data_IF_854983312096
#
_entry.id   IF_854983312096
#
_cell.length_a   1.000
_cell.length_b   1.000
_cell.length_c   1.000
_cell.angle_alpha   90.00
_cell.angle_beta   90.00
_cell.angle_gamma   90.00
#
_symmetry.space_group_name_H-M   'P 1'
#
loop_
_entity.id
_entity.type
_entity.pdbx_description
1 polymer ?
#
# COMPACT_ATOMS: atom_id res chain seq x y z
N UNK A 1 14.70 -4.92 -1.76
CA UNK A 1 15.74 -5.06 -3.14
C UNK A 1 15.74 -4.11 -3.75
N UNK A 2 16.81 -2.75 -3.89
CA UNK A 2 16.60 -1.54 -4.39
C UNK A 2 15.98 -1.79 -5.62
N UNK A 3 14.97 -1.16 -5.85
CA UNK A 3 14.05 -0.72 -7.17
C UNK A 3 14.95 0.07 -8.21
N UNK A 4 15.93 0.58 -7.57
CA UNK A 4 16.69 1.47 -8.16
C UNK A 4 18.00 0.45 -9.03
N UNK A 5 18.27 -0.94 -8.72
CA UNK A 5 19.15 -1.64 -9.26
C UNK A 5 18.19 -2.37 -10.28
N UNK A 6 16.89 -2.37 -10.49
CA UNK A 6 16.22 -3.29 -11.51
C UNK A 6 15.99 -2.13 -12.53
N UNK A 7 15.51 -0.37 -12.63
CA UNK A 7 15.59 0.28 -13.56
C UNK A 7 16.31 1.06 -13.92
N UNK A 8 17.52 1.27 -13.35
CA UNK A 8 18.74 1.59 -14.08
C UNK A 8 19.05 1.67 -15.39
N UNK A 9 19.53 3.11 -15.79
CA UNK A 9 19.86 3.34 -17.27
C UNK A 9 22.03 2.92 -16.95
N UNK A 10 22.03 1.74 -16.82
CA UNK A 10 23.58 1.13 -17.49
C UNK A 10 24.42 1.43 -18.64
N UNK A 11 25.72 2.23 -18.61
CA UNK A 11 26.28 2.29 -19.90
C UNK A 11 27.44 1.07 -20.21
N UNK A 12 27.31 0.39 -21.63
CA UNK A 12 27.92 -0.49 -21.84
C UNK A 12 28.98 -0.54 -22.70
N UNK A 13 30.37 -1.16 -22.53
CA UNK A 13 31.28 -0.28 -22.75
C UNK A 13 31.80 -1.23 -24.28
N UNK A 14 31.65 -2.37 -24.85
CA UNK A 14 31.71 -2.39 -26.01
C UNK A 14 31.07 -2.08 -27.05
N UNK A 15 29.36 -1.71 -26.69
CA UNK A 15 27.95 -1.14 -27.49
C UNK A 15 28.49 -0.03 -27.82
N UNK A 16 29.08 0.85 -26.49
CA UNK A 16 28.88 2.19 -26.54
C UNK A 16 27.29 2.67 -26.74
N UNK A 17 26.22 2.05 -26.25
CA UNK A 17 24.94 2.00 -25.99
C UNK A 17 24.73 2.32 -24.70
N UNK A 18 23.27 3.17 -24.29
CA UNK A 18 22.80 3.02 -22.98
C UNK A 18 21.63 1.80 -23.15
N UNK A 19 21.66 0.99 -22.17
CA UNK A 19 20.83 0.20 -21.94
C UNK A 19 20.04 -0.15 -20.63
N UNK A 20 18.50 -0.60 -20.72
CA UNK A 20 17.91 -0.64 -19.60
C UNK A 20 18.30 -1.64 -19.04
N UNK A 21 18.95 -1.48 -17.48
CA UNK A 21 19.39 -2.70 -16.60
C UNK A 21 18.41 -3.49 -15.94
N UNK A 22 17.06 -3.33 -16.18
CA UNK A 22 15.68 -4.02 -15.94
C UNK A 22 15.82 -5.40 -17.43
N UNK A 23 15.75 -4.74 -18.31
CA UNK A 23 15.64 -5.82 -19.66
C UNK A 23 16.89 -6.11 -20.40
N UNK A 24 17.76 -6.16 -20.06
CA UNK A 24 19.65 -6.07 -20.58
C UNK A 24 20.01 -7.41 -19.63
N UNK A 25 20.05 -8.70 -20.35
CA UNK A 25 20.69 -9.60 -19.79
C UNK A 25 21.97 -10.15 -19.79
N UNK A 26 22.70 -9.66 -18.36
CA UNK A 26 24.25 -10.23 -18.23
C UNK A 26 24.88 -10.80 -19.12
N UNK A 27 26.00 -11.00 -19.61
CA UNK A 27 26.48 -11.33 -20.75
C UNK A 27 28.32 -11.55 -20.04
N UNK A 28 28.67 -12.67 -20.16
CA UNK A 28 30.02 -12.71 -20.09
C UNK A 28 31.49 -11.90 -20.64
N UNK A 29 32.06 -11.07 -19.97
CA UNK A 29 33.03 -9.84 -20.27
C UNK A 29 32.58 -8.57 -20.61
N UNK A 30 30.92 -8.62 -20.15
CA UNK A 30 30.27 -6.75 -20.23
C UNK A 30 30.73 -6.05 -18.77
N UNK A 31 31.30 -5.34 -19.55
CA UNK A 31 32.04 -3.86 -18.59
C UNK A 31 30.51 -2.98 -18.13
N UNK A 32 30.25 -2.81 -17.03
CA UNK A 32 28.71 -1.24 -17.11
C UNK A 32 29.24 -0.60 -16.04
N UNK A 33 28.88 0.72 -16.63
CA UNK A 33 29.26 1.57 -16.02
C UNK A 33 28.01 2.60 -15.58
N UNK A 34 27.34 2.42 -14.26
CA UNK A 34 26.00 3.12 -13.36
C UNK A 34 26.41 4.70 -13.51
N UNK A 35 27.31 5.16 -13.70
CA UNK A 35 27.15 6.76 -12.93
C UNK A 35 28.43 7.58 -13.78
N UNK A 36 28.19 7.52 -15.05
CA UNK A 36 29.27 8.29 -16.01
C UNK A 36 27.99 9.98 -16.20
N UNK A 37 28.85 11.26 -16.37
CA UNK A 37 28.62 12.44 -16.56
C UNK A 37 26.99 12.40 -17.51
N UNK A 38 26.99 11.27 -18.83
CA UNK A 38 26.42 11.43 -19.48
C UNK A 38 25.12 10.40 -18.90
N UNK A 39 24.97 9.48 -18.19
CA UNK A 39 24.05 8.88 -17.46
C UNK A 39 23.50 9.85 -16.56
N UNK A 40 24.19 10.41 -15.88
CA UNK A 40 23.55 11.42 -14.86
C UNK A 40 22.71 12.39 -15.62
N UNK A 41 23.40 12.97 -16.87
CA UNK A 41 21.99 14.29 -17.94
C UNK A 41 20.93 12.86 -17.95
N UNK A 42 21.30 12.32 -18.78
CA UNK A 42 19.78 11.59 -19.03
C UNK A 42 18.58 10.99 -17.70
N UNK A 43 19.57 10.69 -16.73
CA UNK A 43 18.51 10.92 -15.67
C UNK A 43 18.07 11.92 -15.27
N UNK A 44 18.54 12.62 -15.02
CA UNK A 44 18.35 14.17 -14.97
C UNK A 44 16.66 14.58 -15.39
N UNK A 45 16.91 14.09 -17.07
CA UNK A 45 15.57 14.60 -17.99
C UNK A 45 14.70 13.62 -17.77
N UNK A 46 15.01 11.91 -17.15
CA UNK A 46 14.14 11.06 -16.93
C UNK A 46 13.07 11.80 -15.86
N UNK A 47 13.97 12.09 -14.28
CA UNK A 47 13.77 12.86 -13.50
C UNK A 47 12.34 13.73 -13.60
N UNK A 48 12.97 14.62 -14.39
CA UNK A 48 12.09 16.49 -14.49
C UNK A 48 10.98 15.92 -15.29
N UNK A 49 10.97 14.83 -16.44
CA UNK A 49 9.92 14.32 -17.20
C UNK A 49 8.91 13.84 -15.98
N UNK A 50 9.03 12.98 -14.95
CA UNK A 50 8.40 12.42 -14.19
C UNK A 50 8.03 13.66 -12.71
N UNK A 51 8.61 14.41 -12.50
CA UNK A 51 8.23 15.85 -12.05
C UNK A 51 7.29 16.73 -13.05
N UNK A 52 7.30 16.93 -14.32
CA UNK A 52 6.21 17.38 -15.12
C UNK A 52 4.81 16.50 -14.90
N UNK A 53 4.83 15.60 -15.01
CA UNK A 53 3.60 15.05 -14.84
C UNK A 53 2.87 14.72 -13.29
N UNK A 54 3.44 15.41 -12.02
CA UNK A 54 3.28 15.30 -10.66
C UNK A 54 3.00 16.56 -10.19
N UNK A 55 1.82 16.45 -9.49
CA UNK A 55 1.26 17.83 -8.73
C UNK A 55 2.07 18.24 -7.95
N UNK A 56 3.56 18.55 -7.90
CA UNK A 56 4.53 18.91 -6.81
C UNK A 56 4.19 19.16 -5.68
N UNK A 57 2.51 19.26 -5.13
CA UNK A 57 2.17 19.67 -3.84
C UNK A 57 2.91 18.44 -2.24
N UNK A 58 3.69 19.44 -2.45
CA UNK A 58 4.72 18.04 -1.76
C UNK A 58 4.06 18.35 -0.33
N UNK A 59 4.10 19.65 0.21
CA UNK A 59 4.21 20.16 1.37
C UNK A 59 2.55 19.04 2.30
N UNK A 60 1.24 19.01 1.54
CA UNK A 60 0.40 18.67 1.99
C UNK A 60 0.40 16.82 1.29
N UNK A 61 1.21 16.35 1.20
CA UNK A 61 1.42 15.05 1.02
C UNK A 61 1.66 14.18 2.13
N UNK A 62 0.87 13.16 2.55
CA UNK A 62 1.16 12.06 3.17
C UNK A 62 2.60 11.14 3.15
N UNK A 63 2.87 11.54 2.37
CA UNK A 63 4.35 11.12 1.57
C UNK A 63 5.92 12.09 1.71
N UNK A 64 5.59 12.88 2.08
CA UNK A 64 6.06 13.88 2.78
C UNK A 64 7.74 13.16 3.22
N UNK A 65 8.36 14.05 3.21
CA UNK A 65 10.33 13.25 3.90
C UNK A 65 10.16 11.71 3.56
N UNK A 66 9.28 11.16 3.19
CA UNK A 66 9.44 9.28 2.59
C UNK A 66 9.23 9.16 1.46
N UNK A 67 9.45 10.32 0.47
CA UNK A 67 9.15 10.32 -0.69
C UNK A 67 10.32 9.81 -1.49
N UNK A 68 10.30 8.51 -2.60
CA UNK A 68 11.29 8.53 -3.17
C UNK A 68 12.06 9.75 -4.29
N UNK A 69 10.71 9.86 -5.02
CA UNK A 69 10.50 11.06 -5.76
C UNK A 69 11.59 12.56 -5.88
N UNK A 70 11.32 12.66 -3.98
CA UNK A 70 11.45 13.82 -3.49
C UNK A 70 13.49 13.74 -3.21
N UNK A 71 13.59 12.59 -2.87
CA UNK A 71 15.07 12.43 -2.80
C UNK A 71 15.86 11.86 -3.71
N UNK A 72 15.03 11.30 -4.98
CA UNK A 72 15.74 11.79 -6.26
C UNK A 72 15.87 13.32 -6.84
N UNK A 73 14.97 13.69 -6.52
CA UNK A 73 15.12 15.48 -7.29
C UNK A 73 16.10 16.04 -6.54
N UNK A 74 16.45 15.72 -4.69
CA UNK A 74 17.27 16.31 -4.24
C UNK A 74 18.85 16.08 -4.58
N UNK A 75 18.78 14.43 -5.41
CA UNK A 75 20.11 13.68 -5.53
C UNK A 75 20.54 14.32 -6.69
N UNK A 76 19.46 14.89 -7.54
CA UNK A 76 19.97 15.04 -8.97
C UNK A 76 19.94 16.95 -9.56
N UNK A 77 19.51 17.41 -8.05
CA UNK A 77 19.59 18.97 -8.03
C UNK A 77 18.55 19.37 -8.94
N UNK A 78 17.14 18.94 -8.82
CA UNK A 78 16.38 19.57 -9.52
C UNK A 78 15.63 20.87 -9.22
N UNK A 79 15.88 21.70 -9.24
CA UNK A 79 15.07 23.17 -8.68
C UNK A 79 14.00 23.28 -9.65
N UNK A 80 14.21 23.48 -10.81
CA UNK A 80 13.03 23.46 -11.66
C UNK A 80 12.44 22.60 -12.95
N UNK A 81 11.41 22.43 -13.14
CA UNK A 81 11.01 21.04 -14.12
C UNK A 81 10.87 22.47 -15.31
N UNK A 82 11.76 21.69 -16.48
CA UNK A 82 11.44 22.17 -17.73
C UNK A 82 10.08 21.65 -18.82
N UNK A 83 9.50 21.07 -18.56
CA UNK A 83 8.15 20.31 -19.15
C UNK A 83 6.86 20.75 -18.11
N UNK A 84 6.08 21.36 -18.99
CA UNK A 84 4.75 21.52 -19.09
C UNK A 84 3.65 20.30 -18.79
N UNK A 85 3.19 20.18 -17.81
CA UNK A 85 1.87 19.01 -17.89
C UNK A 85 1.17 19.28 -18.44
N UNK A 86 0.81 18.75 -19.81
CA UNK A 86 -0.94 18.59 -20.49
C UNK A 86 -1.60 18.44 -19.86
N UNK A 87 -1.49 17.79 -18.55
CA UNK A 87 -2.54 16.21 -18.22
C UNK A 87 -3.69 17.50 -17.73
N UNK A 88 -5.10 17.05 -17.57
CA UNK A 88 -6.00 17.60 -16.34
C UNK A 88 -5.93 16.90 -15.25
N UNK A 89 -6.19 17.88 -14.08
CA UNK A 89 -5.68 17.07 -12.64
C UNK A 89 -7.21 16.16 -12.82
N UNK A 90 -7.06 14.66 -12.69
CA UNK A 90 -7.95 14.07 -11.92
C UNK A 90 -8.41 13.86 -10.64
N UNK A 91 -9.65 13.49 -10.32
CA UNK A 91 -10.41 13.68 -9.12
C UNK A 91 -9.09 12.65 -8.29
N UNK A 92 -9.50 12.94 -6.81
CA UNK A 92 -8.85 11.83 -5.90
C UNK A 92 -10.16 10.46 -5.89
N UNK A 93 -9.52 8.97 -5.96
CA UNK A 93 -10.56 8.37 -5.77
C UNK A 93 -10.61 7.82 -4.31
N UNK A 94 -11.32 8.16 -3.81
CA UNK A 94 -11.94 8.24 -1.56
C UNK A 94 -12.89 6.87 -1.36
N UNK A 95 -13.24 6.17 -2.42
CA UNK A 95 -14.41 5.38 -2.30
C UNK A 95 -14.05 4.11 -1.71
N UNK A 96 -12.44 3.54 -1.95
CA UNK A 96 -11.96 2.56 -0.80
C UNK A 96 -12.25 2.96 0.26
N UNK A 97 -12.58 2.01 1.04
CA UNK A 97 -12.45 1.88 3.09
C UNK A 97 -11.06 1.56 3.33
N UNK A 98 -10.23 1.41 2.59
CA UNK A 98 -9.05 1.29 3.13
C UNK A 98 -7.61 1.70 2.33
N UNK A 99 -7.98 2.40 0.87
CA UNK A 99 -6.79 3.71 0.65
C UNK A 99 -7.64 4.50 -0.12
N UNK A 100 -6.49 5.49 -0.36
CA UNK A 100 -7.30 6.51 -1.09
C UNK A 100 -6.31 6.63 -2.27
N UNK A 101 -6.60 6.79 -4.03
CA UNK A 101 -5.87 7.09 -5.18
C UNK A 101 -5.84 8.65 -5.54
N UNK A 102 -4.88 9.01 -5.52
CA UNK A 102 -4.60 10.07 -6.27
C UNK A 102 -3.78 10.33 -7.22
N UNK A 103 -4.25 9.98 -8.57
CA UNK A 103 -3.65 10.27 -9.95
C UNK A 103 -2.60 11.41 -10.41
N UNK A 104 -2.92 12.18 -9.68
CA UNK A 104 -2.22 13.80 -9.89
C UNK A 104 -0.56 13.43 -9.43
N UNK A 105 -0.30 12.23 -8.38
CA UNK A 105 0.81 12.03 -7.68
C UNK A 105 1.61 11.10 -8.26
N UNK A 106 0.58 10.07 -9.49
CA UNK A 106 1.02 8.81 -9.50
C UNK A 106 2.89 9.31 -10.87
N UNK A 107 3.69 8.38 -11.01
CA UNK A 107 4.03 8.54 -12.19
C UNK A 107 4.72 7.26 -12.71
N UNK A 108 3.51 6.49 -13.01
CA UNK A 108 3.76 5.32 -13.75
C UNK A 108 4.10 4.16 -13.66
N UNK A 109 4.85 3.88 -12.51
CA UNK A 109 6.29 3.02 -12.24
C UNK A 109 5.14 1.39 -12.77
N UNK A 110 3.97 1.31 -12.01
CA UNK A 110 3.57 0.24 -12.51
C UNK A 110 3.52 -0.96 -11.02
N UNK A 111 4.70 0.05 -9.71
CA UNK A 111 4.82 -1.36 -8.56
C UNK A 111 3.36 -1.51 -8.18
N UNK A 112 2.18 -0.74 -8.55
CA UNK A 112 1.11 -1.22 -8.06
C UNK A 112 0.26 -1.82 -8.62
N UNK A 113 0.28 -2.03 -9.76
CA UNK A 113 0.06 -3.11 -10.83
C UNK A 113 0.50 -4.34 -10.98
N UNK A 114 1.66 -4.31 -10.88
CA UNK A 114 2.45 -5.65 -10.14
C UNK A 114 2.41 -6.46 -9.17
N UNK A 115 2.05 -5.83 -8.17
CA UNK A 115 2.14 -6.20 -6.49
C UNK A 115 0.31 -7.02 -6.90
N UNK A 116 -0.34 -6.21 -7.56
CA UNK A 116 -2.17 -6.83 -6.95
C UNK A 116 -1.95 -7.59 -7.93
N UNK A 117 -1.69 -8.09 -9.15
CA UNK A 117 -1.39 -9.10 -10.46
C UNK A 117 -0.74 -9.91 -10.28
N UNK A 118 0.80 -10.15 -9.79
CA UNK A 118 1.30 -10.76 -9.81
C UNK A 118 1.22 -11.65 -7.94
N UNK A 119 1.41 -10.76 -7.04
CA UNK A 119 1.76 -11.35 -5.65
C UNK A 119 0.64 -11.72 -5.16
N UNK A 120 -0.39 -10.64 -5.52
CA UNK A 120 -2.01 -10.45 -4.85
C UNK A 120 -3.19 -11.75 -5.42
N UNK A 121 -2.68 -11.47 -6.35
CA UNK A 121 -3.64 -12.15 -7.93
C UNK A 121 -5.08 -11.59 -7.94
N UNK A 122 -4.98 -10.59 -7.29
CA UNK A 122 -6.15 -10.11 -7.44
C UNK A 122 -6.46 -9.01 -8.67
N UNK A 123 -5.78 -8.57 -9.48
CA UNK A 123 -6.01 -7.90 -11.02
C UNK A 123 -7.18 -6.69 -10.85
N UNK A 124 -7.16 -6.09 -9.69
CA UNK A 124 -7.70 -5.00 -9.23
C UNK A 124 -7.46 -3.68 -10.59
N UNK A 125 -6.61 -3.33 -10.66
CA UNK A 125 -5.99 -2.31 -11.24
C UNK A 125 -5.17 -2.57 -12.11
N UNK A 126 -5.18 -1.70 -13.19
CA UNK A 126 -4.24 -2.00 -14.39
C UNK A 126 -3.79 -0.69 -14.91
N UNK A 127 -2.62 -0.86 -16.05
CA UNK A 127 -2.16 0.41 -17.14
C UNK A 127 -3.84 0.74 -18.12
N UNK A 128 -4.35 1.75 -17.97
CA UNK A 128 -5.55 2.26 -19.27
C UNK A 128 -4.69 2.99 -19.95
N UNK A 129 -5.62 2.86 -21.39
CA UNK A 129 -4.96 3.88 -22.36
C UNK A 129 -3.54 4.04 -22.35
N UNK A 130 -3.27 4.62 -23.57
CA UNK A 130 -1.58 4.79 -23.89
C UNK A 130 -1.15 6.25 -24.47
N UNK A 131 -0.20 6.73 -24.18
CA UNK A 131 0.96 7.68 -24.64
C UNK A 131 0.52 9.15 -23.71
N UNK A 132 0.46 9.78 -23.72
CA UNK A 132 -0.01 10.96 -23.07
C UNK A 132 -1.26 10.85 -21.82
N UNK A 133 -2.40 10.02 -22.37
CA UNK A 133 -2.99 9.48 -21.47
C UNK A 133 -3.27 8.42 -20.95
N UNK A 134 -2.07 7.48 -20.58
CA UNK A 134 -1.86 6.51 -19.68
C UNK A 134 -2.33 6.77 -18.32
N UNK A 135 -3.24 5.61 -17.53
CA UNK A 135 -2.87 6.08 -16.76
C UNK A 135 -3.29 4.41 -15.65
N UNK A 136 -2.90 4.77 -14.29
CA UNK A 136 -3.08 3.09 -13.73
C UNK A 136 -4.78 3.68 -13.09
N UNK A 137 -5.54 2.52 -13.33
CA UNK A 137 -7.55 2.24 -13.41
C UNK A 137 -7.61 1.11 -13.24
N UNK A 138 -8.99 0.76 -12.63
CA UNK A 138 -9.99 0.24 -12.46
C UNK A 138 -10.74 -0.21 -13.57
N UNK A 139 -11.25 -1.50 -13.93
CA UNK A 139 -12.13 -1.75 -15.15
C UNK A 139 -12.84 -0.94 -15.38
N UNK A 140 -13.19 -0.25 -16.75
CA UNK A 140 -13.84 0.87 -17.20
C UNK A 140 -13.69 2.30 -16.35
N UNK A 141 -12.72 2.46 -15.84
CA UNK A 141 -12.63 3.45 -15.24
C UNK A 141 -13.33 3.66 -13.87
N UNK A 142 -14.08 2.43 -13.17
CA UNK A 142 -14.99 2.78 -12.25
C UNK A 142 -13.77 2.97 -10.82
N UNK A 143 -14.32 3.81 -10.03
CA UNK A 143 -13.79 4.09 -8.44
C UNK A 143 -13.42 2.70 -8.04
N UNK A 144 -12.36 2.66 -7.39
CA UNK A 144 -11.79 1.34 -6.89
C UNK A 144 -12.67 0.95 -5.74
N UNK A 145 -13.39 1.39 -5.31
CA UNK A 145 -14.63 0.44 -3.79
C UNK A 145 -15.82 -0.11 -4.97
N UNK A 146 -15.98 0.34 -5.88
CA UNK A 146 -16.82 -0.39 -6.91
C UNK A 146 -15.98 -1.50 -7.59
N UNK A 147 -15.10 -1.85 -7.67
CA UNK A 147 -14.08 -2.95 -8.58
C UNK A 147 -14.02 -3.63 -7.35
N UNK A 148 -13.35 -5.41 -8.39
CA UNK A 148 -12.82 -6.60 -7.49
C UNK A 148 -12.22 -5.88 -6.17
N UNK A 149 -11.51 -4.86 -6.19
CA UNK A 149 -10.41 -4.67 -4.89
C UNK A 149 -10.99 -5.13 -3.55
N UNK A 150 -9.93 -6.00 -2.90
CA UNK A 150 -9.89 -6.92 -1.60
C UNK A 150 -9.77 -5.94 -0.71
N UNK A 151 -9.18 -4.74 -0.73
CA UNK A 151 -8.84 -3.88 0.68
C UNK A 151 -7.58 -4.00 1.08
N UNK A 152 -6.48 -5.05 0.18
CA UNK A 152 -5.13 -4.91 0.96
C UNK A 152 -4.54 -4.23 1.61
N UNK A 153 -4.25 -3.09 0.64
CA UNK A 153 -3.49 -1.96 0.82
C UNK A 153 -2.05 -2.21 0.29
N UNK A 154 -1.79 -3.35 -0.33
CA UNK A 154 -0.72 -3.65 -0.52
C UNK A 154 0.19 -2.67 -1.73
N UNK A 155 -0.59 -2.53 -2.82
CA UNK A 155 -0.71 -1.34 -3.56
C UNK A 155 -0.08 -0.25 -2.99
N UNK A 156 -0.47 0.50 -1.37
CA UNK A 156 -0.13 1.25 -1.12
C UNK A 156 1.41 1.55 -0.69
N UNK A 157 1.28 0.06 0.01
CA UNK A 157 3.13 -0.57 0.94
C UNK A 157 4.01 -0.14 -0.54
N UNK A 158 3.47 -0.35 -1.67
CA UNK A 158 4.83 -0.48 -2.45
C UNK A 158 4.88 0.81 -3.41
N UNK A 159 4.03 1.99 -3.25
CA UNK A 159 4.01 2.88 -3.88
C UNK A 159 4.68 3.54 -3.76
N UNK A 160 5.86 4.17 -4.47
CA UNK A 160 6.93 5.43 -3.93
C UNK A 160 6.91 6.60 -3.96
N UNK A 161 5.66 7.40 -4.33
CA UNK A 161 4.88 8.37 -4.16
C UNK A 161 3.79 8.00 -3.35
N UNK A 162 2.79 9.44 -3.03
CA UNK A 162 1.66 9.63 -2.39
C UNK A 162 0.46 9.49 -3.33
N UNK A 163 0.56 8.95 -4.83
CA UNK A 163 -0.55 8.11 -5.57
C UNK A 163 -1.28 7.47 -5.32
N UNK A 164 -1.16 6.52 -4.10
CA UNK A 164 -1.81 5.60 -3.41
C UNK A 164 -0.97 5.60 -1.36
N UNK A 165 -2.07 5.99 -1.01
CA UNK A 165 -1.68 6.12 0.69
C UNK A 165 -3.05 5.20 1.09
N UNK A 166 -2.52 4.72 2.55
CA UNK A 166 -3.37 4.14 3.23
C UNK A 166 -4.57 5.02 3.32
N UNK A 167 -6.05 5.02 3.51
CA UNK A 167 -7.01 6.00 4.01
C UNK A 167 -6.44 6.22 5.51
N UNK A 168 -6.71 7.64 5.55
CA UNK A 168 -6.26 8.56 7.11
C UNK A 168 -7.25 9.16 7.87
N UNK A 169 -8.01 8.65 8.41
CA UNK A 169 -9.15 8.97 9.65
C UNK A 169 -8.18 9.88 10.51
N UNK A 170 -7.24 10.18 10.58
CA UNK A 170 -6.53 10.98 11.70
C UNK A 170 -7.74 12.33 12.13
N UNK A 171 -7.68 13.09 10.85
CA UNK A 171 -8.54 14.23 11.03
C UNK A 171 -9.97 14.15 11.59
N UNK A 172 -10.80 13.22 11.16
CA UNK A 172 -11.92 12.33 11.68
C UNK A 172 -12.08 12.41 13.35
N UNK A 173 -10.65 11.02 13.87
CA UNK A 173 -10.81 10.86 14.99
C UNK A 173 -10.56 12.15 15.79
N UNK A 174 -9.86 13.32 15.40
CA UNK A 174 -9.13 14.72 16.42
C UNK A 174 -10.61 15.57 16.41
N UNK A 175 -11.43 15.27 15.46
CA UNK A 175 -12.80 16.10 15.38
C UNK A 175 -13.80 15.27 16.71
N UNK A 176 -13.99 14.21 16.60
CA UNK A 176 -14.54 13.62 17.43
C UNK A 176 -14.11 13.41 18.76
N UNK A 177 -12.99 13.52 19.16
CA UNK A 177 -12.29 13.50 20.34
C UNK A 177 -12.51 14.80 21.46
N UNK A 178 -12.76 15.95 19.90
CA UNK A 178 -12.73 17.65 20.76
C UNK A 178 -14.67 17.60 21.20
N UNK A 179 -15.30 16.42 21.14
CA UNK A 179 -16.76 16.79 21.69
C UNK A 179 -16.55 15.97 22.76
N UNK A 180 -17.52 17.29 23.92
CA UNK A 180 -17.68 16.62 25.02
C UNK A 180 -18.60 15.12 25.26
N UNK A 181 -19.77 15.24 24.87
CA UNK A 181 -20.37 13.75 25.03
C UNK A 181 -19.83 12.75 24.09
N UNK A 182 -18.98 12.75 23.38
CA UNK A 182 -18.24 11.43 22.61
C UNK A 182 -17.05 10.68 23.35
N UNK A 183 -18.06 9.24 23.69
CA UNK A 183 -16.99 8.22 24.40
C UNK A 183 -16.08 7.34 23.23
N UNK A 184 -14.80 8.12 23.05
CA UNK A 184 -13.46 7.32 22.11
C UNK A 184 -13.29 5.81 23.07
N UNK A 185 -13.10 4.70 21.84
CA UNK A 185 -12.78 3.34 22.18
C UNK A 185 -11.62 3.50 21.29
N UNK A 186 -10.80 3.19 21.30
CA UNK A 186 -9.08 1.96 20.95
C UNK A 186 -9.70 1.41 20.87
N UNK A 187 -8.60 0.24 19.64
CA UNK A 187 -8.53 -0.99 19.57
C UNK A 187 -7.74 -1.37 19.06
N UNK A 188 -6.37 -2.13 19.63
CA UNK A 188 -5.05 -2.09 18.88
C UNK A 188 -4.94 -3.33 18.89
N UNK A 189 -4.63 -3.72 17.38
CA UNK A 189 -4.28 -5.02 16.78
C UNK A 189 -2.42 -5.28 16.93
N UNK A 190 -2.19 -6.61 16.91
CA UNK A 190 -0.89 -7.13 17.22
C UNK A 190 0.40 -6.25 16.28
N UNK A 191 -0.27 -6.26 15.17
CA UNK A 191 0.90 -5.80 14.20
C UNK A 191 0.70 -4.43 14.22
N UNK A 192 -0.01 -3.38 14.48
CA UNK A 192 0.49 -2.16 15.14
C UNK A 192 1.30 -2.38 15.57
N UNK A 193 0.79 -2.61 17.41
CA UNK A 193 2.15 -2.74 18.57
C UNK A 193 3.69 -3.25 17.52
N UNK A 194 3.43 -4.00 17.09
CA UNK A 194 4.85 -4.64 16.47
C UNK A 194 5.36 -3.46 15.42
N UNK A 195 4.82 -2.78 14.80
CA UNK A 195 5.09 -1.38 14.02
C UNK A 195 5.36 -0.65 14.61
N UNK A 196 4.56 0.00 15.53
CA UNK A 196 4.99 0.79 16.47
C UNK A 196 6.35 0.78 17.42
N UNK A 197 6.57 -0.34 17.82
CA UNK A 197 7.59 -0.49 18.35
C UNK A 197 8.76 -0.41 18.03
N UNK A 198 9.21 -0.50 16.46
CA UNK A 198 9.74 -0.77 15.71
C UNK A 198 10.21 0.94 15.26
N UNK A 199 9.22 1.34 15.17
CA UNK A 199 9.03 2.81 14.34
C UNK A 199 9.64 3.94 15.64
N UNK A 200 9.66 3.65 17.19
CA UNK A 200 10.13 3.95 17.80
C UNK A 200 11.05 3.35 18.25
N UNK A 201 12.11 2.50 17.99
CA UNK A 201 13.30 2.28 18.03
C UNK A 201 13.19 1.04 19.68
N UNK A 202 11.95 0.29 19.57
CA UNK A 202 11.81 -0.55 20.65
C UNK A 202 12.21 -2.10 19.79
N UNK A 203 13.04 -2.47 20.41
CA UNK A 203 13.44 -4.02 19.09
C UNK A 203 13.49 -4.99 20.14
N UNK A 204 11.88 -5.91 19.81
CA UNK A 204 11.60 -6.90 20.81
C UNK A 204 10.72 -6.67 22.31
N UNK A 205 10.68 -5.64 22.10
CA UNK A 205 9.80 -4.82 23.85
C UNK A 205 8.53 -5.34 23.48
N UNK A 206 8.16 -5.26 24.60
CA UNK A 206 6.41 -5.63 24.47
C UNK A 206 5.95 -4.03 25.23
N UNK A 207 5.47 -3.23 23.93
CA UNK A 207 5.28 -1.99 23.69
C UNK A 207 3.34 -1.56 24.17
N UNK A 208 2.97 -2.69 24.73
CA UNK A 208 1.23 -2.13 24.62
C UNK A 208 0.94 -1.33 26.09
N UNK A 209 1.61 -1.46 27.12
CA UNK A 209 1.66 -1.00 28.15
C UNK A 209 1.78 1.12 27.55
N UNK A 210 2.92 1.46 27.15
CA UNK A 210 3.48 2.53 26.57
C UNK A 210 2.24 3.25 25.60
N UNK A 211 1.37 1.98 25.00
CA UNK A 211 0.89 2.57 23.66
C UNK A 211 -0.58 2.78 24.18
N UNK A 212 -0.88 2.17 25.36
CA UNK A 212 -2.27 2.45 26.04
C UNK A 212 -2.40 3.82 27.27
N UNK A 213 -0.97 4.09 27.65
CA UNK A 213 -0.48 5.58 28.14
C UNK A 213 -0.55 6.25 27.36
N UNK A 214 0.64 6.38 25.74
CA UNK A 214 -0.33 7.44 25.29
C UNK A 214 -1.45 7.49 24.85
N UNK A 215 -2.03 6.51 24.44
CA UNK A 215 -3.61 6.73 23.79
C UNK A 215 -4.50 7.40 25.27
N UNK A 216 -4.12 6.72 26.39
CA UNK A 216 -5.09 7.54 27.14
C UNK A 216 -4.35 9.44 27.52
N UNK A 217 -3.60 9.64 27.21
CA UNK A 217 -3.21 11.00 27.11
C UNK A 217 -3.54 11.49 25.74
N UNK A 218 -3.98 10.62 24.90
CA UNK A 218 -4.54 11.75 23.37
C UNK A 218 -6.07 11.54 24.28
N UNK A 219 -6.87 11.30 24.61
CA UNK A 219 -7.96 11.24 25.28
C UNK A 219 -9.05 10.19 24.86
N UNK A 220 -8.43 9.11 24.73
CA UNK A 220 -9.46 8.02 24.31
C UNK A 220 -9.85 7.44 25.95
N UNK A 221 -10.97 7.60 26.21
CA UNK A 221 -12.05 6.70 27.14
C UNK A 221 -11.62 4.98 27.74
N UNK A 222 -11.83 4.45 26.82
CA UNK A 222 -11.46 2.80 26.72
C UNK A 222 -10.61 2.61 25.57
N UNK A 223 -9.67 1.70 26.39
CA UNK A 223 -8.84 0.97 25.29
C UNK A 223 -8.29 -0.33 25.29
N UNK A 224 -8.52 -1.16 24.33
CA UNK A 224 -8.95 -2.86 24.35
C UNK A 224 -7.45 -3.63 23.29
N UNK A 225 -6.95 -4.40 23.12
CA UNK A 225 -6.47 -5.35 22.85
C UNK A 225 -7.20 -6.30 22.12
N UNK A 226 -6.71 -5.91 20.92
CA UNK A 226 -7.68 -6.97 19.75
C UNK A 226 -6.89 -8.68 20.41
N UNK A 227 -6.08 -8.98 20.80
CA UNK A 227 -5.75 -9.81 21.35
C UNK A 227 -6.53 -10.95 22.47
N UNK A 228 -7.57 -10.01 23.41
CA UNK A 228 -8.20 -11.00 23.85
C UNK A 228 -9.94 -11.29 22.89
N UNK A 229 -9.65 -10.13 22.00
CA UNK A 229 -11.07 -10.77 20.84
C UNK A 229 -10.90 -12.14 20.29
N UNK A 230 -9.22 -11.80 20.66
CA UNK A 230 -8.72 -13.47 19.16
C UNK A 230 -8.97 -14.53 20.27
N UNK A 231 -9.05 -14.38 21.49
CA UNK A 231 -9.35 -15.81 22.60
C UNK A 231 -10.63 -15.85 22.30
N UNK A 232 -11.72 -15.13 22.26
CA UNK A 232 -13.08 -15.32 21.76
C UNK A 232 -13.46 -15.83 20.52
N UNK A 233 -12.79 -15.40 19.37
CA UNK A 233 -12.51 -15.88 18.08
C UNK A 233 -12.50 -17.05 17.95
N UNK A 234 -11.43 -17.84 19.13
CA UNK A 234 -10.37 -19.14 19.06
C UNK A 234 -11.91 -19.91 19.72
N UNK A 235 -12.00 -19.61 20.56
CA UNK A 235 -12.99 -20.28 21.33
C UNK A 235 -14.61 -20.67 20.26
N UNK A 236 -15.27 -20.07 19.44
CA UNK A 236 -15.88 -19.76 18.99
C UNK A 236 -16.13 -20.96 17.76
N UNK A 237 -14.71 -20.56 16.69
CA UNK A 237 -13.97 -21.41 16.06
C UNK A 237 -13.72 -22.10 16.19
N UNK A 238 -13.37 -22.89 17.43
CA UNK A 238 -13.00 -24.44 17.80
C UNK A 238 -14.42 -24.83 18.28
N UNK A 239 -15.63 -24.23 18.59
CA UNK A 239 -16.66 -25.07 18.56
C UNK A 239 -17.10 -25.17 17.38
N UNK A 240 -17.09 -24.27 16.45
CA UNK A 240 -17.52 -24.57 15.51
C UNK A 240 -17.30 -25.84 14.38
N UNK A 241 -15.76 -25.93 14.34
CA UNK A 241 -15.16 -26.96 13.87
C UNK A 241 -15.36 -28.04 14.94
N UNK A 242 -15.59 -28.32 15.77
CA UNK A 242 -16.06 -29.78 16.70
C UNK A 242 -17.01 -29.97 16.20
N UNK A 243 -18.38 -29.15 16.13
CA UNK A 243 -19.62 -29.21 15.06
C UNK A 243 -19.29 -29.97 14.21
N UNK A 244 -18.85 -29.41 13.08
CA UNK A 244 -18.78 -29.59 12.19
C UNK A 244 -18.61 -31.14 11.85
N UNK A 245 -17.13 -32.05 12.47
CA UNK A 245 -16.64 -32.82 12.70
C UNK A 245 -17.54 -33.80 13.31
N UNK A 246 -18.49 -33.60 14.70
CA UNK A 246 -19.46 -34.43 15.08
C UNK A 246 -20.60 -34.74 14.09
N UNK A 247 -21.37 -33.42 13.19
CA UNK A 247 -22.22 -34.14 12.47
C UNK A 247 -21.53 -33.79 10.74
N UNK A 248 -21.11 -33.78 10.55
CA UNK A 248 -20.66 -34.05 9.24
C UNK A 248 -20.53 -33.01 8.14
N UNK A 249 -20.06 -32.04 8.76
CA UNK A 249 -19.92 -30.46 7.69
C UNK A 249 -18.89 -30.32 7.14
N UNK A 250 -18.70 -29.49 6.07
CA UNK A 250 -17.55 -29.77 5.26
C UNK A 250 -16.25 -28.94 5.92
N UNK A 251 -15.30 -29.63 5.28
CA UNK A 251 -14.02 -29.51 5.96
C UNK A 251 -13.01 -29.53 4.37
N UNK A 252 -11.97 -28.98 4.29
CA UNK A 252 -11.26 -28.36 5.68
C UNK A 252 -12.09 -26.56 5.93
N UNK A 253 -11.62 -26.40 7.51
CA UNK A 253 -12.10 -25.25 7.84
C UNK A 253 -11.42 -24.05 7.80
N UNK A 254 -11.97 -23.10 6.99
CA UNK A 254 -10.84 -22.20 7.22
C UNK A 254 -11.72 -20.74 7.66
N UNK A 255 -10.82 -19.99 8.94
CA UNK A 255 -10.72 -18.79 9.64
C UNK A 255 -11.11 -17.40 8.46
N UNK A 256 -11.88 -17.07 9.17
CA UNK A 256 -12.93 -15.86 8.52
C UNK A 256 -12.43 -14.14 9.52
N UNK A 257 -11.00 -14.55 9.80
CA UNK A 257 -10.82 -12.84 10.34
C UNK A 257 -10.27 -11.97 9.53
N UNK A 258 -9.20 -12.51 8.49
CA UNK A 258 -9.47 -11.24 7.03
C UNK A 258 -10.75 -10.90 6.19
N UNK A 259 -10.96 -9.45 6.44
CA UNK A 259 -12.05 -9.14 5.64
C UNK A 259 -11.96 -9.31 3.81
N UNK A 260 -10.42 -8.95 3.70
CA UNK A 260 -9.45 -9.17 2.45
C UNK A 260 -9.65 -10.85 2.07
N UNK A 261 -9.41 -11.60 2.64
CA UNK A 261 -9.21 -12.79 3.04
C UNK A 261 -10.80 -13.50 2.07
N UNK A 262 -11.56 -12.78 2.92
CA UNK A 262 -13.12 -13.00 2.39
C UNK A 262 -13.52 -12.61 1.53
N UNK A 263 -13.52 -11.44 1.31
CA UNK A 263 -13.43 -10.65 -0.30
C UNK A 263 -12.89 -11.27 -1.22
N UNK A 264 -11.42 -12.08 -1.20
CA UNK A 264 -11.28 -12.53 -2.15
C UNK A 264 -11.96 -13.70 -2.89
N UNK A 265 -12.10 -14.63 -1.42
CA UNK A 265 -12.79 -15.78 -1.70
C UNK A 265 -14.22 -15.89 -2.19
N UNK A 266 -15.14 -15.20 -1.76
CA UNK A 266 -16.12 -14.43 -2.46
C UNK A 266 -16.06 -13.91 -3.83
N UNK A 267 -14.70 -13.48 -4.41
CA UNK A 267 -14.96 -13.09 -5.73
C UNK A 267 -14.17 -13.86 -6.75
N UNK A 268 -13.42 -14.84 -6.35
CA UNK A 268 -12.60 -15.61 -7.07
C UNK A 268 -12.87 -17.46 -6.75
N UNK A 269 -13.49 -17.66 -5.77
CA UNK A 269 -13.36 -19.16 -5.35
C UNK A 269 -15.19 -19.07 -4.47
N UNK A 270 -16.13 -18.65 -5.04
CA UNK A 270 -17.22 -19.29 -3.58
C UNK A 270 -17.59 -20.01 -3.69
N UNK A 271 -17.15 -21.26 -4.53
CA UNK A 271 -17.32 -22.85 -4.40
C UNK A 271 -16.58 -23.13 -2.57
N UNK A 272 -15.52 -22.91 -2.08
CA UNK A 272 -14.89 -22.62 -1.09
C UNK A 272 -15.75 -21.85 0.14
N UNK A 273 -16.94 -21.07 -0.10
CA UNK A 273 -17.50 -19.78 1.30
C UNK A 273 -18.06 -20.94 2.10
N UNK A 274 -18.70 -21.90 1.60
CA UNK A 274 -18.99 -22.98 2.81
C UNK A 274 -18.19 -23.50 4.10
N UNK A 275 -16.97 -23.61 3.30
CA UNK A 275 -15.84 -23.91 4.40
C UNK A 275 -15.58 -22.61 4.69
N UNK A 276 -15.72 -21.86 4.88
CA UNK A 276 -15.23 -20.81 5.92
C UNK A 276 -16.05 -20.55 7.19
N UNK A 277 -15.30 -20.35 7.93
CA UNK A 277 -15.82 -20.05 9.11
C UNK A 277 -17.00 -18.94 9.52
N UNK A 278 -18.43 -18.93 10.24
CA UNK A 278 -19.34 -17.99 10.22
C UNK A 278 -18.95 -17.23 11.64
N UNK A 279 -17.93 -17.17 12.26
CA UNK A 279 -17.02 -16.67 13.27
C UNK A 279 -17.39 -15.62 12.83
N UNK A 280 -17.36 -14.20 13.46
CA UNK A 280 -16.63 -12.66 13.10
C UNK A 280 -15.12 -12.56 13.61
N UNK A 281 -14.61 -11.70 12.67
CA UNK A 281 -13.07 -11.34 12.88
C UNK A 281 -13.66 -10.94 14.58
N UNK A 282 -12.15 -11.19 15.14
CA UNK A 282 -11.65 -10.71 16.28
C UNK A 282 -11.96 -8.84 16.36
N UNK A 283 -11.76 -7.94 15.77
CA UNK A 283 -11.71 -6.38 15.46
C UNK A 283 -13.62 -6.47 15.91
N UNK A 284 -14.59 -7.72 15.15
CA UNK A 284 -15.44 -7.24 15.50
C UNK A 284 -16.50 -8.01 17.05
N UNK A 285 -15.56 -8.94 17.28
CA UNK A 285 -15.82 -9.37 18.54
C UNK A 285 -16.01 -8.78 19.72
#
# INVERSE_FOLDING_TARGET
RDVERSRGLGDVYKRQGMEAACSTPPRNGMEIYTNTPRLRKYRKMILELLLSNHCGECTTCDKNGKCKLQELAARFDIHRVRFDNPKSKPCIDDSSVSITRDANKCILCGDCVRVCNEVQNVGAIDFAFRGSKMKVACSFDKPIGDSNCVGCGQCAAVCPTGAIIIKNDSHRLWKELNQEDTIAVAQVAPAVRVAVAKEFGYNGENVMGKIVAALRRIGFNYIFDTSTAADLTVMEESKEFADRLANGGKLPLFTSCCPAWIKYAENEYPEILPNISTCRSPMQM
#
